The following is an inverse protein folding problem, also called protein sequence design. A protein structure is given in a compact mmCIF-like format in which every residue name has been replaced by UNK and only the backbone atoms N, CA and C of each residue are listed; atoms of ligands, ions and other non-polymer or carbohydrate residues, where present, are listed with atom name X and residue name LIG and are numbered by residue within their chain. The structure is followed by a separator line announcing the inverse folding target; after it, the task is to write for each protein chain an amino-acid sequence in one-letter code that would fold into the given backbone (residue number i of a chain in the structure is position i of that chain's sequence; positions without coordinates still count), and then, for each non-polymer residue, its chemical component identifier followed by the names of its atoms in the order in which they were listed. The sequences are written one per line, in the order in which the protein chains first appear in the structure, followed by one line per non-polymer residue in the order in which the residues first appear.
data_IF_245037472977
#
_entry.id   IF_245037472977
#
_cell.length_a   1.000
_cell.length_b   1.000
_cell.length_c   1.000
_cell.angle_alpha   90.00
_cell.angle_beta   90.00
_cell.angle_gamma   90.00
#
_symmetry.space_group_name_H-M   'P 1'
#
loop_
_entity.id
_entity.type
_entity.pdbx_description
1 polymer ?
#
# COMPACT_ATOMS: atom_id res chain seq x y z
N UNK A 1 -7.40 72.14 15.04
CA UNK A 1 -6.52 73.64 15.29
C UNK A 1 -5.52 73.60 13.71
N UNK A 2 -5.51 74.94 13.57
CA UNK A 2 -4.67 74.92 11.99
C UNK A 2 -3.21 74.88 12.38
N UNK A 3 -2.14 74.44 12.09
CA UNK A 3 -1.10 74.66 12.20
C UNK A 3 -0.55 75.26 10.85
N UNK A 4 -0.06 76.30 11.07
CA UNK A 4 0.94 76.94 9.92
C UNK A 4 1.47 75.82 9.22
N UNK A 5 1.47 76.39 7.69
CA UNK A 5 2.92 75.91 7.27
C UNK A 5 3.81 76.00 7.18
N UNK A 6 5.26 75.85 7.87
CA UNK A 6 6.30 76.66 8.62
C UNK A 6 7.21 75.63 8.23
N UNK A 7 8.19 76.50 8.20
CA UNK A 7 9.73 75.82 7.80
C UNK A 7 10.05 74.60 9.18
N UNK A 8 11.19 73.85 8.73
CA UNK A 8 11.68 73.47 9.58
C UNK A 8 12.50 74.02 10.84
N UNK A 9 13.02 74.91 10.30
CA UNK A 9 13.68 75.83 10.85
C UNK A 9 12.54 77.19 11.81
N UNK A 10 11.63 77.38 11.43
CA UNK A 10 10.80 78.23 12.22
C UNK A 10 10.09 77.27 12.88
N UNK A 11 9.81 76.14 13.22
CA UNK A 11 10.02 75.19 14.66
C UNK A 11 10.56 74.91 15.48
N UNK A 12 11.88 75.65 15.83
CA UNK A 12 12.97 75.83 16.28
C UNK A 12 12.66 76.94 16.97
N UNK A 13 11.71 77.91 16.90
CA UNK A 13 11.91 79.37 17.27
C UNK A 13 10.04 79.60 17.50
N UNK A 14 9.19 78.64 17.92
CA UNK A 14 7.32 79.12 17.64
C UNK A 14 7.37 77.82 18.95
N UNK A 15 7.00 78.78 19.64
CA UNK A 15 6.55 78.39 21.40
C UNK A 15 4.83 77.88 21.00
N UNK A 16 4.96 76.81 20.96
CA UNK A 16 3.25 76.28 21.10
C UNK A 16 2.63 76.69 22.44
N UNK A 17 3.13 76.96 23.82
CA UNK A 17 2.40 77.01 25.02
C UNK A 17 2.12 78.46 24.61
N UNK A 18 2.80 79.68 24.31
CA UNK A 18 2.55 80.91 24.27
C UNK A 18 2.00 81.37 22.64
N UNK A 19 2.65 80.64 21.28
CA UNK A 19 1.76 80.86 20.31
C UNK A 19 2.55 81.74 19.69
N UNK A 20 3.74 82.01 20.09
CA UNK A 20 4.62 83.40 19.81
C UNK A 20 6.01 82.77 19.24
N UNK A 21 6.66 83.38 18.11
CA UNK A 21 7.90 83.33 18.06
C UNK A 21 9.06 83.69 19.20
N UNK A 22 9.91 82.67 19.35
CA UNK A 22 10.36 82.89 21.06
C UNK A 22 11.74 81.49 20.78
N UNK A 23 13.18 81.63 21.31
CA UNK A 23 14.18 80.74 21.15
C UNK A 23 13.24 79.72 22.52
N UNK A 24 13.23 78.35 21.84
CA UNK A 24 12.96 76.85 22.42
C UNK A 24 14.66 76.62 23.22
N UNK A 25 14.83 77.11 24.12
CA UNK A 25 16.31 76.67 24.86
C UNK A 25 15.98 75.91 25.94
N UNK A 26 14.85 75.65 26.56
CA UNK A 26 14.40 74.84 27.95
C UNK A 26 13.23 73.82 27.67
N UNK A 27 13.84 72.64 28.43
CA UNK A 27 13.18 71.51 28.50
C UNK A 27 12.51 71.09 29.74
N UNK A 28 11.46 70.86 29.96
CA UNK A 28 10.21 70.62 30.84
C UNK A 28 10.52 69.20 30.56
N UNK A 29 11.11 68.11 31.93
CA UNK A 29 11.29 66.92 32.37
C UNK A 29 9.58 66.31 32.70
N UNK A 30 8.90 67.00 33.30
CA UNK A 30 7.65 66.60 33.86
C UNK A 30 6.59 66.85 32.72
N UNK A 31 6.54 67.64 31.43
CA UNK A 31 5.53 68.10 30.38
C UNK A 31 6.31 66.85 29.05
N UNK A 32 7.73 66.22 29.72
CA UNK A 32 7.84 66.15 28.43
C UNK A 32 8.44 67.47 26.90
N UNK A 33 8.33 68.92 27.05
CA UNK A 33 7.88 69.91 25.83
C UNK A 33 9.39 70.73 26.16
N UNK A 34 9.56 71.46 24.94
CA UNK A 34 10.31 72.24 24.68
C UNK A 34 9.60 74.02 25.38
N UNK A 35 9.87 74.64 25.56
CA UNK A 35 9.42 75.73 25.77
C UNK A 35 10.13 77.02 26.10
N UNK A 36 9.98 78.00 25.84
CA UNK A 36 10.48 79.30 25.74
C UNK A 36 10.90 79.90 26.97
N UNK A 37 12.07 80.82 27.16
CA UNK A 37 12.64 81.47 28.22
C UNK A 37 11.12 82.36 29.28
N UNK A 38 10.03 82.56 28.56
CA UNK A 38 9.17 83.14 29.59
C UNK A 38 8.03 81.86 30.15
N UNK A 39 7.79 81.49 29.26
CA UNK A 39 6.71 79.87 29.54
C UNK A 39 7.59 78.95 30.42
N UNK A 40 8.77 78.78 30.37
CA UNK A 40 9.49 77.74 31.69
C UNK A 40 9.42 78.69 32.88
N UNK A 41 9.21 79.82 33.33
CA UNK A 41 9.25 80.99 33.96
C UNK A 41 8.00 80.58 34.60
N UNK A 42 7.20 80.59 33.77
CA UNK A 42 5.50 80.31 34.40
C UNK A 42 5.11 79.02 34.59
N UNK A 43 6.09 78.16 34.02
CA UNK A 43 5.87 76.68 34.21
C UNK A 43 6.35 76.21 35.27
N UNK A 44 7.64 76.81 36.22
CA UNK A 44 8.16 76.97 37.39
C UNK A 44 7.35 76.92 38.51
N UNK A 45 7.02 78.24 38.18
CA UNK A 45 6.36 79.33 39.61
C UNK A 45 5.11 78.53 39.92
N UNK A 46 4.27 77.07 38.99
CA UNK A 46 3.71 76.32 39.32
C UNK A 46 3.77 75.06 40.00
N UNK A 47 5.31 75.43 40.59
CA UNK A 47 5.54 74.54 41.75
C UNK A 47 5.62 73.04 41.43
N UNK A 48 5.29 72.26 40.30
CA UNK A 48 5.39 70.62 39.97
C UNK A 48 6.20 70.00 39.28
N UNK A 49 7.67 71.24 38.50
CA UNK A 49 7.97 70.56 37.16
C UNK A 49 9.41 70.90 37.58
N UNK A 50 9.78 69.72 37.23
CA UNK A 50 11.86 69.55 36.85
C UNK A 50 12.23 70.04 36.37
N UNK A 51 13.21 70.89 35.09
CA UNK A 51 13.39 71.13 34.50
C UNK A 51 14.95 71.73 34.41
N UNK A 52 15.23 70.65 32.65
CA UNK A 52 16.91 70.98 32.41
C UNK A 52 17.56 72.19 32.02
N UNK A 53 18.33 72.65 32.49
CA UNK A 53 18.56 74.13 31.59
C UNK A 53 20.05 73.48 30.49
N UNK A 54 19.70 73.42 29.51
CA UNK A 54 20.79 72.85 28.05
C UNK A 54 21.41 71.73 28.45
N UNK A 55 21.49 70.62 29.46
CA UNK A 55 22.01 69.60 29.60
C UNK A 55 21.73 68.12 29.13
N UNK A 56 20.35 68.28 28.31
CA UNK A 56 19.21 67.32 28.44
C UNK A 56 19.49 67.07 26.66
N UNK A 57 19.73 67.85 25.53
CA UNK A 57 20.16 67.84 24.62
C UNK A 57 21.08 66.91 23.72
N UNK A 58 22.20 67.28 24.43
CA UNK A 58 23.55 66.20 24.28
C UNK A 58 22.82 64.75 24.71
N UNK A 59 22.70 64.53 26.02
CA UNK A 59 22.32 63.02 26.85
C UNK A 59 21.06 62.54 25.70
N UNK A 60 20.15 63.11 25.49
CA UNK A 60 19.17 63.08 24.58
C UNK A 60 19.66 62.21 23.13
N UNK A 61 20.48 62.93 22.13
CA UNK A 61 21.01 62.52 21.40
C UNK A 61 21.65 61.40 21.43
N UNK A 62 22.76 60.85 22.25
CA UNK A 62 23.17 59.96 22.42
C UNK A 62 22.29 58.97 23.13
N UNK A 63 21.40 59.07 23.92
CA UNK A 63 20.45 57.89 24.04
C UNK A 63 20.03 57.61 22.46
N UNK A 64 19.39 58.75 21.36
CA UNK A 64 18.72 58.38 20.59
C UNK A 64 20.11 57.40 19.79
N UNK A 65 20.76 58.17 19.69
CA UNK A 65 21.91 57.42 18.82
C UNK A 65 22.57 56.13 19.41
N UNK A 66 22.13 55.96 20.13
CA UNK A 66 22.45 54.38 20.92
C UNK A 66 21.30 53.71 20.54
N UNK A 67 20.11 54.00 20.28
CA UNK A 67 19.03 53.38 20.48
C UNK A 67 18.98 52.93 19.03
N UNK A 68 19.06 54.19 17.82
CA UNK A 68 19.25 53.77 16.54
C UNK A 68 20.39 52.83 16.06
N UNK A 69 21.16 52.86 16.61
CA UNK A 69 22.40 51.77 16.39
C UNK A 69 22.12 50.29 17.48
N UNK A 70 21.32 50.04 17.90
CA UNK A 70 20.95 48.51 18.43
C UNK A 70 19.63 48.38 17.36
N UNK A 71 18.59 49.46 17.27
CA UNK A 71 17.72 48.91 16.47
C UNK A 71 18.27 48.39 14.79
N UNK A 72 19.26 49.07 14.26
CA UNK A 72 20.17 48.82 13.06
C UNK A 72 20.72 47.56 12.95
N UNK A 73 21.18 47.20 14.44
CA UNK A 73 21.94 46.05 14.58
C UNK A 73 21.19 44.87 14.04
N UNK A 74 19.98 44.82 15.11
CA UNK A 74 19.10 43.99 15.16
C UNK A 74 18.20 43.67 13.57
N UNK A 75 18.29 44.91 12.96
CA UNK A 75 17.70 45.09 11.65
C UNK A 75 18.67 44.47 10.97
N UNK A 76 20.03 44.37 10.65
CA UNK A 76 20.92 43.46 10.22
C UNK A 76 21.14 42.40 10.30
N UNK A 77 20.44 41.50 11.47
CA UNK A 77 20.05 40.28 12.06
C UNK A 77 19.36 39.88 11.76
N UNK A 78 18.32 40.35 11.42
CA UNK A 78 17.23 39.73 11.24
C UNK A 78 16.92 39.71 9.57
N UNK A 79 17.77 40.49 8.90
CA UNK A 79 17.76 40.04 7.66
C UNK A 79 18.72 39.23 7.33
N UNK A 80 19.85 38.91 7.78
CA UNK A 80 20.52 37.73 7.93
C UNK A 80 19.37 36.13 7.60
N UNK A 81 18.49 36.70 9.35
CA UNK A 81 18.40 35.21 9.62
C UNK A 81 17.07 35.13 8.12
N UNK A 82 16.31 35.91 7.54
CA UNK A 82 15.51 35.93 6.53
C UNK A 82 16.13 35.54 5.45
N UNK A 83 17.52 36.15 4.73
CA UNK A 83 18.34 35.28 4.18
C UNK A 83 18.42 33.61 4.16
N UNK A 84 18.48 33.56 5.09
CA UNK A 84 19.29 31.80 6.30
C UNK A 84 17.55 30.99 5.32
N UNK A 85 16.41 31.64 6.26
CA UNK A 85 15.65 31.14 5.74
C UNK A 85 14.85 31.02 4.34
N UNK A 86 15.04 31.40 3.43
CA UNK A 86 14.90 31.48 2.22
C UNK A 86 16.15 30.65 1.57
N UNK A 87 16.41 30.70 2.05
CA UNK A 87 17.99 29.18 1.47
C UNK A 87 17.45 27.99 1.79
N UNK A 88 17.25 27.77 3.16
CA UNK A 88 16.57 26.91 3.67
C UNK A 88 14.93 26.37 2.99
N UNK A 89 13.91 27.01 2.68
CA UNK A 89 13.03 26.89 1.73
C UNK A 89 13.21 26.48 0.32
N UNK A 90 14.13 27.07 -0.28
CA UNK A 90 14.37 26.60 -1.38
C UNK A 90 15.31 25.12 -1.41
N UNK A 91 16.04 25.02 -0.19
CA UNK A 91 16.50 23.24 -0.67
C UNK A 91 15.26 22.61 0.37
N UNK A 92 14.62 22.98 0.73
CA UNK A 92 13.05 22.08 1.26
C UNK A 92 12.43 21.91 0.13
N UNK A 93 12.02 22.99 -0.93
CA UNK A 93 11.30 22.69 -2.28
C UNK A 93 11.83 21.82 -3.00
N UNK A 94 13.13 21.75 -3.11
CA UNK A 94 14.04 20.81 -4.05
C UNK A 94 14.60 19.25 -3.58
N UNK A 95 13.75 18.90 -1.89
CA UNK A 95 13.97 17.74 -1.58
C UNK A 95 12.39 17.76 -1.59
N UNK A 96 11.75 17.83 -1.87
CA UNK A 96 10.17 17.44 -1.57
C UNK A 96 9.61 17.13 -2.92
N UNK A 97 10.18 18.04 -4.20
CA UNK A 97 9.84 17.66 -5.69
C UNK A 97 10.84 16.48 -5.54
N UNK A 98 12.23 15.92 -5.07
CA UNK A 98 13.02 14.78 -5.40
C UNK A 98 11.91 13.73 -4.76
N UNK A 99 11.66 13.73 -3.70
CA UNK A 99 10.79 12.74 -3.27
C UNK A 99 9.83 12.38 -3.86
N UNK A 100 9.07 13.51 -3.83
CA UNK A 100 7.54 13.37 -4.94
C UNK A 100 7.97 12.36 -6.70
N UNK A 101 9.15 13.04 -6.94
CA UNK A 101 9.60 11.68 -8.13
C UNK A 101 10.14 10.28 -8.04
N UNK A 102 10.89 10.35 -6.82
CA UNK A 102 10.77 8.91 -6.12
C UNK A 102 9.97 7.82 -5.68
N UNK A 103 8.96 8.74 -5.33
CA UNK A 103 7.65 8.32 -5.42
C UNK A 103 6.70 7.57 -6.11
N UNK A 104 6.77 8.54 -7.36
CA UNK A 104 6.52 8.46 -8.29
C UNK A 104 7.00 6.89 -9.49
N UNK A 105 8.34 7.07 -9.48
CA UNK A 105 9.36 5.56 -9.83
C UNK A 105 8.82 4.93 -8.89
N UNK A 106 8.38 4.39 -7.95
CA UNK A 106 8.52 3.69 -6.70
C UNK A 106 6.58 2.80 -7.41
N UNK A 107 5.96 3.84 -7.48
CA UNK A 107 4.44 3.85 -7.82
C UNK A 107 4.54 2.84 -9.34
N UNK A 108 5.16 3.46 -10.68
CA UNK A 108 5.43 3.12 -11.74
C UNK A 108 6.12 1.13 -12.05
N UNK A 109 7.42 1.37 -11.16
CA UNK A 109 8.02 0.02 -10.88
C UNK A 109 6.38 -0.90 -10.08
N UNK A 110 5.91 -0.63 -9.25
CA UNK A 110 4.82 -1.47 -8.52
C UNK A 110 3.88 -1.75 -9.12
N UNK A 111 3.16 -0.87 -10.32
CA UNK A 111 2.17 -1.17 -11.27
C UNK A 111 3.05 -2.25 -12.63
N UNK A 112 3.99 -2.18 -12.88
CA UNK A 112 4.76 -3.00 -14.04
C UNK A 112 4.97 -4.64 -13.28
N UNK A 113 5.11 -4.52 -11.84
CA UNK A 113 5.07 -5.95 -11.65
C UNK A 113 3.93 -6.42 -11.56
N UNK A 114 2.95 -5.29 -11.13
CA UNK A 114 1.29 -6.35 -10.70
C UNK A 114 0.95 -6.46 -12.54
N UNK A 115 1.28 -5.96 -13.43
CA UNK A 115 0.77 -6.25 -14.92
C UNK A 115 1.15 -7.67 -15.25
N UNK A 116 2.93 -7.49 -15.04
CA UNK A 116 3.41 -8.98 -14.89
C UNK A 116 3.08 -9.88 -14.74
N UNK A 117 2.75 -9.70 -13.45
CA UNK A 117 2.00 -11.24 -12.69
C UNK A 117 0.45 -11.87 -12.94
N UNK A 118 0.34 -10.64 -13.15
CA UNK A 118 -1.47 -10.71 -13.77
C UNK A 118 -1.58 -11.26 -15.74
N UNK A 119 -0.17 -10.76 -16.49
CA UNK A 119 -0.10 -11.25 -17.66
C UNK A 119 0.19 -13.11 -17.60
N UNK A 120 1.54 -12.96 -16.72
CA UNK A 120 1.95 -14.70 -16.37
C UNK A 120 0.82 -15.43 -15.72
N UNK A 121 -0.57 -15.42 -14.65
CA UNK A 121 -1.91 -15.94 -14.66
C UNK A 121 -2.36 -16.24 -15.73
N UNK A 122 -2.88 -15.06 -16.33
CA UNK A 122 -3.80 -15.40 -17.72
C UNK A 122 -2.80 -15.84 -18.64
N UNK A 123 -1.84 -15.86 -18.65
CA UNK A 123 -1.06 -16.83 -19.69
C UNK A 123 -1.38 -18.64 -19.11
N UNK A 124 -0.76 -18.61 -17.72
CA UNK A 124 -1.30 -20.15 -16.86
C UNK A 124 -2.41 -20.53 -17.00
N UNK A 125 -3.54 -19.42 -17.39
CA UNK A 125 -4.66 -20.11 -17.21
C UNK A 125 -5.14 -20.48 -19.00
N UNK A 126 -4.86 -19.80 -19.51
CA UNK A 126 -4.86 -20.25 -21.17
C UNK A 126 -4.21 -21.37 -21.80
N UNK A 127 -3.39 -21.62 -20.98
CA UNK A 127 -2.66 -22.62 -20.97
C UNK A 127 -3.43 -24.14 -20.40
N UNK A 128 -3.79 -23.87 -19.22
CA UNK A 128 -4.79 -25.11 -18.76
C UNK A 128 -5.80 -25.03 -19.54
N UNK A 129 -6.62 -24.19 -19.51
CA UNK A 129 -7.39 -23.78 -20.44
C UNK A 129 -7.57 -25.19 -21.98
N UNK A 130 -6.41 -24.79 -22.50
CA UNK A 130 -6.50 -25.66 -23.76
C UNK A 130 -5.80 -27.02 -23.55
N UNK A 131 -5.53 -26.92 -22.65
CA UNK A 131 -4.63 -28.55 -22.21
C UNK A 131 -6.52 -29.46 -21.67
N UNK A 132 -7.62 -28.23 -21.42
CA UNK A 132 -9.09 -29.18 -20.51
C UNK A 132 -9.56 -29.87 -22.09
N UNK A 133 -9.73 -29.05 -23.26
CA UNK A 133 -10.16 -28.71 -24.50
C UNK A 133 -9.17 -30.13 -25.08
N UNK A 134 -8.31 -30.08 -25.08
CA UNK A 134 -7.50 -31.64 -25.71
C UNK A 134 -7.85 -32.64 -24.83
N UNK A 135 -8.07 -32.61 -23.61
CA UNK A 135 -8.57 -33.89 -22.96
C UNK A 135 -9.76 -33.78 -23.28
N UNK A 136 -11.14 -33.27 -23.63
CA UNK A 136 -12.11 -33.44 -23.75
C UNK A 136 -12.29 -33.91 -25.05
N UNK A 137 -11.52 -33.67 -25.76
CA UNK A 137 -11.62 -33.83 -27.52
C UNK A 137 -10.83 -35.56 -27.85
N UNK A 138 -10.16 -35.82 -26.92
CA UNK A 138 -9.92 -37.17 -26.34
C UNK A 138 -10.90 -37.99 -25.83
N UNK A 139 -11.46 -37.23 -24.90
CA UNK A 139 -12.35 -38.47 -24.38
C UNK A 139 -13.58 -38.66 -25.13
N UNK A 140 -13.93 -37.42 -25.76
CA UNK A 140 -15.28 -37.94 -26.71
C UNK A 140 -15.07 -38.45 -28.19
N UNK A 141 -13.55 -39.06 -28.54
CA UNK A 141 -13.32 -39.65 -29.50
C UNK A 141 -13.05 -40.95 -29.15
N UNK A 142 -12.82 -41.33 -27.96
CA UNK A 142 -12.82 -42.78 -26.70
C UNK A 142 -13.91 -43.32 -26.79
N UNK A 143 -15.17 -42.49 -27.05
CA UNK A 143 -16.35 -42.55 -26.37
C UNK A 143 -16.88 -43.12 -27.92
N UNK A 144 -17.15 -42.36 -29.01
CA UNK A 144 -17.18 -42.94 -30.01
C UNK A 144 -16.72 -43.78 -30.32
N UNK A 145 -15.57 -44.30 -30.29
CA UNK A 145 -14.67 -45.51 -30.95
C UNK A 145 -14.89 -46.90 -29.86
N UNK A 146 -15.65 -46.23 -28.37
CA UNK A 146 -16.20 -47.65 -27.91
C UNK A 146 -17.72 -47.59 -28.47
N UNK A 147 -18.42 -46.57 -28.88
CA UNK A 147 -19.98 -47.02 -29.31
C UNK A 147 -19.73 -47.70 -30.82
N UNK A 148 -18.57 -47.30 -31.85
CA UNK A 148 -18.59 -48.16 -32.73
C UNK A 148 -18.46 -49.56 -32.33
N UNK A 149 -17.35 -50.07 -31.21
CA UNK A 149 -17.34 -51.42 -31.15
C UNK A 149 -18.32 -51.95 -30.64
N UNK A 150 -19.27 -51.21 -29.35
CA UNK A 150 -20.45 -51.75 -29.24
C UNK A 150 -21.54 -52.08 -30.65
N UNK A 151 -21.43 -51.51 -31.41
CA UNK A 151 -22.12 -51.29 -32.28
C UNK A 151 -22.26 -52.57 -33.03
N UNK A 152 -20.61 -52.74 -33.32
CA UNK A 152 -19.80 -53.91 -34.38
C UNK A 152 -19.99 -55.02 -33.63
N UNK A 153 -19.93 -55.21 -32.51
CA UNK A 153 -20.73 -56.62 -31.80
C UNK A 153 -21.93 -56.97 -31.46
N UNK A 154 -22.81 -55.76 -31.31
CA UNK A 154 -24.44 -55.83 -31.68
C UNK A 154 -24.93 -56.23 -33.15
N UNK A 155 -24.16 -55.87 -34.20
CA UNK A 155 -24.19 -56.42 -35.72
C UNK A 155 -23.76 -57.83 -35.43
N UNK A 156 -22.39 -58.50 -35.42
CA UNK A 156 -22.09 -60.11 -34.56
C UNK A 156 -22.97 -60.98 -34.34
N UNK A 157 -23.41 -59.79 -33.27
CA UNK A 157 -24.60 -60.93 -32.23
C UNK A 157 -26.28 -61.28 -33.23
N UNK A 158 -26.55 -59.93 -33.55
CA UNK A 158 -27.29 -60.25 -34.52
C UNK A 158 -27.28 -60.88 -36.23
N UNK A 159 -25.93 -61.52 -36.40
CA UNK A 159 -25.56 -62.39 -37.58
C UNK A 159 -26.33 -63.80 -36.50
N UNK A 160 -27.06 -64.71 -37.32
CA UNK A 160 -27.53 -65.81 -36.45
C UNK A 160 -26.49 -66.46 -37.38
N UNK A 161 -26.01 -67.61 -36.64
CA UNK A 161 -25.51 -68.64 -36.66
C UNK A 161 -23.62 -68.52 -36.41
N UNK A 162 -22.91 -68.32 -35.49
CA UNK A 162 -21.36 -69.19 -35.54
C UNK A 162 -20.85 -68.82 -34.36
N UNK A 163 -21.45 -69.06 -33.24
CA UNK A 163 -20.82 -69.27 -31.57
C UNK A 163 -20.00 -70.43 -31.50
N UNK A 164 -18.73 -70.66 -32.37
CA UNK A 164 -17.86 -71.79 -31.59
C UNK A 164 -16.66 -71.15 -32.32
N UNK A 165 -15.99 -70.00 -32.57
CA UNK A 165 -14.53 -69.92 -32.82
C UNK A 165 -14.02 -68.07 -32.54
N UNK A 166 -12.96 -67.81 -31.92
CA UNK A 166 -12.21 -66.82 -31.51
C UNK A 166 -12.86 -66.23 -30.25
N UNK A 167 -12.51 -65.92 -29.53
CA UNK A 167 -10.66 -65.11 -29.60
C UNK A 167 -10.36 -64.97 -27.99
N UNK A 168 -8.86 -65.92 -28.42
CA UNK A 168 -7.72 -65.93 -27.10
C UNK A 168 -6.97 -64.93 -27.96
N UNK A 169 -6.74 -63.71 -27.72
CA UNK A 169 -5.38 -62.76 -27.56
C UNK A 169 -5.65 -61.69 -27.27
N UNK A 170 -4.34 -61.54 -26.37
CA UNK A 170 -3.67 -60.35 -26.08
C UNK A 170 -3.57 -59.32 -25.22
N UNK A 171 -2.65 -59.07 -23.98
CA UNK A 171 -2.58 -58.49 -22.78
C UNK A 171 -2.96 -57.17 -22.82
N UNK A 172 -3.40 -56.94 -21.52
CA UNK A 172 -3.57 -55.76 -19.94
C UNK A 172 -4.50 -55.64 -19.26
N UNK A 173 -3.74 -55.73 -18.46
CA UNK A 173 -4.50 -55.76 -17.11
C UNK A 173 -5.25 -54.39 -17.08
N UNK A 174 -6.33 -54.51 -17.35
CA UNK A 174 -7.31 -53.39 -16.98
C UNK A 174 -8.25 -54.01 -15.92
N UNK A 175 -7.83 -53.40 -14.67
CA UNK A 175 -8.72 -52.98 -13.30
C UNK A 175 -10.28 -52.45 -13.66
N UNK A 176 -11.17 -53.58 -13.77
CA UNK A 176 -12.76 -53.05 -13.17
C UNK A 176 -13.09 -53.14 -12.09
N UNK A 177 -13.38 -51.96 -11.70
CA UNK A 177 -14.45 -51.92 -10.10
C UNK A 177 -15.50 -52.16 -10.66
N UNK A 178 -17.02 -52.19 -10.45
CA UNK A 178 -18.13 -52.53 -10.63
C UNK A 178 -18.39 -51.81 -9.12
N UNK A 179 -18.25 -50.67 -9.40
CA UNK A 179 -19.25 -49.72 -7.89
C UNK A 179 -20.20 -49.66 -7.85
N UNK A 180 -21.17 -50.39 -8.27
CA UNK A 180 -22.66 -50.30 -7.89
C UNK A 180 -22.78 -51.87 -7.72
N UNK A 181 -22.82 -51.72 -6.45
CA UNK A 181 -24.33 -52.52 -5.58
C UNK A 181 -23.75 -52.09 -4.08
N UNK A 182 -24.77 -51.40 -3.07
CA UNK A 182 -24.81 -51.13 -1.57
C UNK A 182 -24.66 -52.65 -1.14
N UNK A 183 -23.82 -52.53 -0.05
CA UNK A 183 -23.61 -52.97 1.10
C UNK A 183 -22.50 -53.27 1.99
N UNK A 184 -21.44 -53.54 0.82
CA UNK A 184 -19.78 -53.61 1.96
C UNK A 184 -18.23 -53.08 0.74
N UNK A 185 -18.20 -52.04 1.18
CA UNK A 185 -16.77 -51.66 0.19
C UNK A 185 -16.19 -52.80 0.51
N UNK A 186 -15.68 -54.09 0.38
CA UNK A 186 -14.96 -54.44 -0.03
C UNK A 186 -14.02 -55.01 -1.76
N UNK A 187 -12.84 -54.57 -2.15
CA UNK A 187 -12.06 -54.81 -3.10
C UNK A 187 -11.64 -55.93 -3.31
N UNK A 188 -12.37 -56.31 -4.19
CA UNK A 188 -12.03 -57.61 -4.76
C UNK A 188 -10.80 -57.58 -5.93
N UNK A 189 -9.84 -58.91 -5.65
CA UNK A 189 -8.58 -58.80 -6.34
C UNK A 189 -8.91 -60.10 -7.14
N UNK A 190 -9.04 -60.38 -8.02
CA UNK A 190 -8.94 -61.37 -9.09
C UNK A 190 -7.53 -61.64 -9.54
N UNK A 191 -7.47 -62.78 -9.91
CA UNK A 191 -6.35 -63.61 -11.08
C UNK A 191 -6.24 -62.88 -12.56
N UNK A 192 -5.21 -63.41 -13.30
CA UNK A 192 -5.23 -63.65 -14.37
C UNK A 192 -6.25 -63.83 -15.80
N UNK A 193 -6.35 -64.98 -14.34
CA UNK A 193 -8.45 -65.64 -15.40
C UNK A 193 -9.18 -65.48 -14.56
N UNK A 194 -9.33 -64.59 -14.28
CA UNK A 194 -11.06 -63.93 -13.21
C UNK A 194 -10.74 -64.40 -12.40
N UNK A 195 -10.13 -65.41 -11.95
CA UNK A 195 -11.29 -65.86 -9.83
C UNK A 195 -10.43 -64.94 -8.68
N UNK A 196 -11.49 -65.01 -8.46
CA UNK A 196 -11.21 -64.08 -7.36
C UNK A 196 -10.02 -64.51 -5.95
N UNK A 197 -8.96 -64.08 -5.93
CA UNK A 197 -8.08 -64.58 -4.89
C UNK A 197 -8.27 -64.09 -3.64
N UNK A 198 -8.52 -62.78 -3.21
CA UNK A 198 -8.67 -62.37 -2.03
C UNK A 198 -9.58 -61.16 -2.33
N UNK A 199 -9.93 -60.28 -1.36
CA UNK A 199 -11.16 -59.35 -1.43
C UNK A 199 -10.14 -58.48 -0.15
N UNK A 200 -10.27 -57.30 -0.36
CA UNK A 200 -9.72 -56.58 1.28
C UNK A 200 -10.29 -55.48 1.14
N UNK A 201 -10.75 -54.38 2.68
CA UNK A 201 -11.73 -53.60 2.94
C UNK A 201 -12.74 -53.64 3.50
N UNK A 202 -13.01 -52.63 4.50
CA UNK A 202 -14.30 -53.03 5.15
C UNK A 202 -15.00 -51.85 5.57
N UNK A 203 -16.24 -51.43 5.63
CA UNK A 203 -17.29 -50.37 5.96
C UNK A 203 -16.55 -49.53 6.82
N UNK A 204 -16.51 -48.05 6.89
CA UNK A 204 -16.26 -46.91 7.90
C UNK A 204 -14.72 -46.30 7.65
N UNK A 205 -14.57 -45.74 8.65
CA UNK A 205 -13.85 -44.65 8.87
C UNK A 205 -12.61 -44.37 9.33
N UNK A 206 -12.30 -46.00 10.03
CA UNK A 206 -10.88 -45.82 10.25
C UNK A 206 -9.65 -46.57 9.27
N UNK A 207 -8.60 -46.91 9.88
CA UNK A 207 -7.48 -47.05 9.29
C UNK A 207 -7.29 -48.62 8.16
N UNK A 208 -7.49 -48.49 7.61
CA UNK A 208 -8.10 -49.99 6.82
C UNK A 208 -9.39 -49.91 6.07
N UNK A 209 -10.68 -49.03 6.80
CA UNK A 209 -11.89 -48.59 6.52
C UNK A 209 -12.22 -48.39 5.05
N UNK A 210 -13.03 -48.09 4.48
CA UNK A 210 -13.35 -47.50 3.42
C UNK A 210 -15.09 -46.80 3.14
N UNK A 211 -15.31 -45.72 3.05
CA UNK A 211 -16.65 -45.69 3.00
C UNK A 211 -17.38 -45.13 1.30
N UNK A 212 -16.85 -44.62 0.43
CA UNK A 212 -16.31 -43.53 -1.02
C UNK A 212 -15.07 -44.38 -1.49
N UNK A 213 -15.06 -45.81 -1.90
CA UNK A 213 -13.60 -45.38 -2.61
C UNK A 213 -13.91 -45.19 -4.06
N UNK A 214 -12.94 -43.94 -5.01
CA UNK A 214 -13.41 -43.43 -6.13
C UNK A 214 -12.25 -44.03 -7.24
N UNK A 215 -11.09 -44.00 -6.92
CA UNK A 215 -10.04 -44.67 -7.32
C UNK A 215 -9.00 -45.64 -6.68
N UNK A 216 -8.15 -46.60 -7.51
CA UNK A 216 -7.46 -47.57 -7.19
C UNK A 216 -6.11 -47.41 -7.37
N UNK A 217 -4.94 -47.46 -6.43
CA UNK A 217 -3.83 -47.31 -7.72
C UNK A 217 -2.51 -48.73 -6.98
N UNK A 218 -2.37 -49.23 -7.77
CA UNK A 218 -1.45 -50.30 -7.27
C UNK A 218 0.46 -50.23 -7.29
N UNK A 219 1.15 -50.19 -6.46
CA UNK A 219 2.57 -50.04 -6.35
C UNK A 219 3.57 -51.05 -7.22
N UNK A 220 4.03 -51.58 -8.41
CA UNK A 220 4.46 -52.30 -8.53
C UNK A 220 5.39 -52.78 -8.26
N UNK A 221 6.07 -51.94 -7.14
CA UNK A 221 7.96 -52.31 -6.30
C UNK A 221 6.93 -53.24 -5.05
N UNK A 222 6.33 -52.85 -4.31
CA UNK A 222 5.91 -52.97 -2.90
C UNK A 222 4.75 -54.27 -2.87
N UNK A 223 3.76 -54.27 -4.51
CA UNK A 223 2.48 -54.82 -4.54
C UNK A 223 1.64 -54.15 -3.25
N UNK A 224 1.61 -52.68 -2.43
CA UNK A 224 0.64 -52.23 -1.94
C UNK A 224 -0.40 -51.44 -2.73
N UNK A 225 -1.47 -51.29 -1.96
CA UNK A 225 -2.84 -50.44 -2.87
C UNK A 225 -2.74 -49.72 -2.25
N UNK A 226 -2.80 -48.32 -3.00
CA UNK A 226 -3.46 -46.99 -2.10
C UNK A 226 -5.10 -46.75 -2.90
N UNK A 227 -6.07 -46.38 -2.15
CA UNK A 227 -7.51 -46.21 -2.63
C UNK A 227 -7.60 -44.62 -2.18
N UNK A 228 -8.31 -43.98 -2.98
CA UNK A 228 -8.93 -42.72 -2.47
C UNK A 228 -9.82 -42.72 -2.52
N UNK A 229 -10.44 -42.51 -0.52
CA UNK A 229 -11.93 -42.57 -0.45
C UNK A 229 -12.20 -41.56 -0.02
N UNK A 230 -13.33 -40.82 -0.70
CA UNK A 230 -13.72 -39.82 -0.25
C UNK A 230 -14.97 -39.82 0.68
N UNK A 231 -14.62 -40.48 1.95
CA UNK A 231 -14.89 -39.62 3.51
C UNK A 231 -14.99 -38.33 3.46
N UNK A 232 -15.47 -37.97 4.29
CA UNK A 232 -15.85 -36.30 4.85
C UNK A 232 -14.10 -35.79 5.44
N UNK A 233 -12.45 -36.33 5.41
CA UNK A 233 -11.84 -36.24 5.70
C UNK A 233 -10.22 -36.12 4.24
N UNK A 234 -11.00 -36.32 3.53
CA UNK A 234 -10.14 -36.50 2.17
C UNK A 234 -8.74 -37.14 2.12
N UNK A 235 -8.64 -38.54 2.64
CA UNK A 235 -7.34 -39.21 3.29
C UNK A 235 -7.00 -40.32 1.88
N UNK A 236 -5.89 -40.19 1.28
CA UNK A 236 -6.00 -41.28 0.72
C UNK A 236 -5.00 -42.28 1.66
N UNK A 237 -6.04 -44.12 1.69
CA UNK A 237 -5.35 -44.90 2.61
C UNK A 237 -4.25 -46.13 1.49
N UNK A 238 -3.39 -46.48 2.50
CA UNK A 238 -2.46 -47.39 1.98
C UNK A 238 -2.97 -48.42 2.52
N UNK A 239 -3.06 -49.80 1.61
CA UNK A 239 -3.07 -51.34 1.99
C UNK A 239 -2.08 -52.04 1.65
N UNK A 240 -1.78 -52.44 2.91
CA UNK A 240 -0.83 -53.30 2.30
C UNK A 240 -0.73 -54.85 2.27
N UNK A 241 0.01 -55.43 1.36
CA UNK A 241 -0.46 -56.50 0.75
C UNK A 241 0.25 -57.72 1.98
N UNK A 242 -0.61 -58.13 3.28
CA UNK A 242 0.23 -59.20 3.97
C UNK A 242 -0.27 -60.82 3.30
#
# INVERSE_FOLDING_TARGET
MNIPNMSIDDLNQYCLTCMKFADLNQYCLTCSEMLCTDCIKNHLSQNCHTCSLRTMKLTCTEVFQNLSTRIRLELEKHQKERQNVEETDVKLKKWMERAKASLQELKNVFVDHLDKAFQDCEDAISKQASSVEIMKEVYEGRMLKGQMLLDGIKADFNAPQNLAKAYRDSASYTHKVDAFLQQKPVLPVFDEIGCLKFAFGVSGSYPGQMLYPNCIASCPVTGNFVCDDHCFDNYSKIFNKS
#
